data_IF_765002963093
#
_entry.id   IF_765002963093
#
_cell.length_a   1.000
_cell.length_b   1.000
_cell.length_c   1.000
_cell.angle_alpha   90.00
_cell.angle_beta   90.00
_cell.angle_gamma   90.00
#
_symmetry.space_group_name_H-M   'P 1'
#
loop_
_entity.id
_entity.type
_entity.pdbx_description
1 polymer ?
#
# COMPACT_ATOMS: atom_id res chain seq x y z
N UNK A 1 -39.42 -7.37 17.68
CA UNK A 1 -39.98 -6.56 16.30
C UNK A 1 -39.70 -5.06 16.17
N UNK A 2 -40.71 -4.46 17.40
CA UNK A 2 -40.45 -2.62 16.75
C UNK A 2 -39.23 -2.20 15.91
N UNK A 3 -37.89 -2.90 16.86
CA UNK A 3 -36.50 -2.24 16.41
C UNK A 3 -36.16 -2.48 15.01
N UNK A 4 -36.95 -4.07 14.41
CA UNK A 4 -36.73 -4.60 12.85
C UNK A 4 -37.77 -3.44 12.18
N UNK A 5 -38.74 -3.36 12.52
CA UNK A 5 -39.69 -3.01 11.52
C UNK A 5 -38.96 -1.57 11.29
N UNK A 6 -38.72 -0.75 12.48
CA UNK A 6 -38.62 0.81 12.17
C UNK A 6 -37.07 0.96 11.57
N UNK A 7 -35.95 -0.27 11.60
CA UNK A 7 -34.81 -0.09 10.64
C UNK A 7 -35.35 -0.56 8.97
N UNK A 8 -36.31 -1.50 8.87
CA UNK A 8 -36.69 -1.44 7.44
C UNK A 8 -37.45 -0.17 7.01
N UNK A 9 -38.26 0.16 8.08
CA UNK A 9 -39.09 1.63 7.63
C UNK A 9 -37.50 2.71 6.95
N UNK A 10 -36.71 2.96 7.95
CA UNK A 10 -35.64 4.10 7.22
C UNK A 10 -34.73 3.90 6.58
N UNK A 11 -34.45 1.96 6.29
CA UNK A 11 -34.01 1.72 4.62
C UNK A 11 -34.87 1.82 3.15
N UNK A 12 -36.49 1.62 3.43
CA UNK A 12 -36.99 2.09 2.68
C UNK A 12 -36.89 3.58 1.93
N UNK A 13 -36.88 4.73 2.80
CA UNK A 13 -36.47 6.29 2.27
C UNK A 13 -34.95 5.86 1.20
N UNK A 14 -35.17 6.23 0.38
CA UNK A 14 -34.41 6.51 -0.64
C UNK A 14 -33.23 7.24 -0.30
N UNK A 15 -33.20 7.79 0.37
CA UNK A 15 -32.21 9.18 0.47
C UNK A 15 -31.22 8.79 1.71
N UNK A 16 -32.03 8.26 2.58
CA UNK A 16 -31.37 7.34 3.61
C UNK A 16 -30.85 5.93 3.51
N UNK A 17 -31.66 5.53 2.60
CA UNK A 17 -31.24 3.95 1.86
C UNK A 17 -29.70 4.34 1.16
N UNK A 18 -29.72 5.52 0.39
CA UNK A 18 -28.15 5.75 -0.34
C UNK A 18 -27.31 6.37 0.65
N UNK A 19 -27.49 7.48 1.69
CA UNK A 19 -26.66 8.30 2.33
C UNK A 19 -26.57 6.62 3.55
N UNK A 20 -26.88 6.00 3.95
CA UNK A 20 -26.44 5.18 5.05
C UNK A 20 -26.05 3.55 4.84
N UNK A 21 -26.36 3.64 3.69
CA UNK A 21 -26.42 1.94 3.52
C UNK A 21 -25.40 1.59 1.96
N UNK A 22 -25.65 1.97 1.03
CA UNK A 22 -25.15 1.95 -0.44
C UNK A 22 -24.13 2.48 -0.43
N UNK A 23 -23.77 3.86 -0.64
CA UNK A 23 -22.57 4.66 -0.80
C UNK A 23 -21.32 4.14 0.39
N UNK A 24 -21.39 4.51 1.71
CA UNK A 24 -20.53 3.82 2.56
C UNK A 24 -20.26 2.46 1.79
N UNK A 25 -21.10 1.27 1.74
CA UNK A 25 -20.51 0.29 0.85
C UNK A 25 -19.91 0.44 -0.12
N UNK A 26 -20.45 1.06 -1.19
CA UNK A 26 -19.51 1.05 -2.31
C UNK A 26 -17.84 1.53 -2.32
N UNK A 27 -18.05 2.61 -1.58
CA UNK A 27 -16.67 3.22 -1.06
C UNK A 27 -15.74 2.24 -0.10
N UNK A 28 -16.25 1.35 0.86
CA UNK A 28 -15.53 -0.16 1.65
C UNK A 28 -15.18 -0.65 0.43
N UNK A 29 -16.36 -1.35 -0.36
CA UNK A 29 -15.81 -1.95 -1.50
C UNK A 29 -14.98 -1.55 -2.23
N UNK A 30 -15.01 -0.71 -3.02
CA UNK A 30 -14.08 -0.09 -3.64
C UNK A 30 -12.80 0.09 -3.27
N UNK A 31 -12.14 0.37 -2.08
CA UNK A 31 -11.00 0.56 -1.15
C UNK A 31 -10.39 -0.89 -0.85
N UNK A 32 -11.24 -1.92 -0.26
CA UNK A 32 -10.91 -2.93 -0.24
C UNK A 32 -10.91 -3.82 -1.19
N UNK A 33 -11.29 -3.72 -2.77
CA UNK A 33 -10.50 -4.37 -4.00
C UNK A 33 -9.50 -3.99 -4.30
N UNK A 34 -9.10 -2.56 -4.27
CA UNK A 34 -8.44 -1.76 -4.61
C UNK A 34 -6.81 -2.23 -3.97
N UNK A 35 -7.06 -2.33 -2.44
CA UNK A 35 -6.07 -2.92 -1.72
C UNK A 35 -5.47 -4.12 -1.96
N UNK A 36 -6.59 -5.14 -2.40
CA UNK A 36 -6.46 -6.57 -2.61
C UNK A 36 -5.98 -6.60 -4.10
N UNK A 37 -5.96 -5.66 -4.85
CA UNK A 37 -5.49 -5.83 -5.90
C UNK A 37 -3.88 -5.09 -5.80
N UNK A 38 -3.65 -4.18 -5.13
CA UNK A 38 -2.46 -3.53 -4.98
C UNK A 38 -1.23 -4.73 -3.99
N UNK A 39 -2.16 -5.33 -3.12
CA UNK A 39 -1.43 -6.07 -2.23
C UNK A 39 -0.65 -7.67 -3.80
N UNK A 40 -2.10 -8.00 -4.33
CA UNK A 40 -1.59 -8.73 -5.65
C UNK A 40 -0.48 -8.64 -6.11
N UNK A 41 -0.58 -7.24 -6.67
CA UNK A 41 0.52 -6.49 -7.39
C UNK A 41 2.07 -6.91 -6.87
N UNK A 42 2.09 -6.50 -5.02
CA UNK A 42 3.13 -6.47 -4.40
C UNK A 42 3.45 -7.42 -4.84
N UNK A 43 2.38 -8.53 -4.16
CA UNK A 43 3.10 -10.28 -3.96
C UNK A 43 3.54 -10.96 -5.63
N UNK A 44 3.17 -10.31 -6.47
CA UNK A 44 3.38 -10.43 -7.66
C UNK A 44 5.09 -9.88 -8.02
N UNK A 45 5.28 -8.72 -7.75
CA UNK A 45 6.71 -8.14 -7.79
C UNK A 45 7.73 -9.01 -6.97
N UNK A 46 7.47 -9.19 -6.34
CA UNK A 46 7.89 -9.77 -4.71
C UNK A 46 8.40 -11.83 -4.90
N UNK A 47 7.75 -11.76 -5.43
CA UNK A 47 8.13 -13.90 -5.74
C UNK A 47 8.32 -14.01 -7.14
N UNK A 48 8.18 -12.70 -8.14
CA UNK A 48 8.54 -12.97 -9.80
C UNK A 48 10.08 -13.50 -9.65
N UNK A 49 10.30 -14.61 -10.89
CA UNK A 49 11.57 -15.12 -10.95
C UNK A 49 12.59 -13.74 -11.83
N UNK A 50 13.79 -13.94 -11.92
CA UNK A 50 14.72 -13.09 -12.60
C UNK A 50 14.22 -13.40 -14.38
N UNK A 51 13.65 -14.29 -14.62
CA UNK A 51 13.18 -14.26 -16.40
C UNK A 51 12.16 -13.78 -16.58
N UNK A 52 11.00 -13.52 -15.54
CA UNK A 52 9.84 -12.72 -15.67
C UNK A 52 10.08 -11.03 -15.29
N UNK A 53 11.11 -10.92 -14.61
CA UNK A 53 11.85 -9.52 -14.29
C UNK A 53 12.18 -9.37 -15.66
N UNK A 54 13.20 -9.95 -16.54
CA UNK A 54 13.85 -9.86 -17.22
C UNK A 54 13.05 -9.49 -18.63
N UNK A 55 11.72 -10.51 -18.67
CA UNK A 55 10.60 -10.06 -19.59
C UNK A 55 9.98 -8.83 -19.30
N UNK A 56 10.06 -8.32 -18.10
CA UNK A 56 8.76 -7.36 -17.96
C UNK A 56 9.47 -6.14 -18.06
N UNK A 57 10.79 -6.24 -17.97
CA UNK A 57 11.75 -5.01 -17.92
C UNK A 57 12.44 -4.80 -19.40
N UNK A 58 12.11 -5.95 -20.15
CA UNK A 58 12.83 -6.29 -21.30
C UNK A 58 11.49 -6.29 -22.38
N UNK A 59 10.40 -5.50 -22.08
CA UNK A 59 9.11 -5.72 -22.95
C UNK A 59 9.23 -4.21 -23.35
N UNK A 60 10.25 -4.42 -24.86
CA UNK A 60 10.71 -3.39 -24.94
C UNK A 60 10.28 -2.40 -26.23
N UNK A 61 9.07 -3.16 -26.27
CA UNK A 61 7.37 -2.57 -27.47
C UNK A 61 7.29 -1.32 -27.05
N UNK A 62 7.83 -0.77 -25.96
CA UNK A 62 6.46 0.90 -25.17
C UNK A 62 7.46 1.18 -26.04
N UNK A 63 8.12 1.41 -26.96
CA UNK A 63 8.86 2.61 -27.51
C UNK A 63 8.74 2.40 -29.01
N UNK A 64 8.39 1.37 -29.73
CA UNK A 64 8.44 1.08 -31.04
C UNK A 64 7.32 2.48 -31.46
N UNK A 65 6.36 2.59 -31.31
CA UNK A 65 5.64 3.99 -31.35
C UNK A 65 6.07 5.14 -31.73
N UNK A 66 7.04 5.50 -30.29
CA UNK A 66 7.87 6.87 -30.44
C UNK A 66 8.80 6.45 -31.34
N UNK A 67 9.24 5.81 -31.88
CA UNK A 67 10.36 5.99 -33.16
C UNK A 67 10.10 5.81 -34.47
N UNK A 68 8.30 5.00 -34.23
CA UNK A 68 7.67 5.27 -35.74
C UNK A 68 7.31 6.98 -35.50
N UNK A 69 7.03 7.79 -34.43
CA UNK A 69 6.65 9.20 -34.57
C UNK A 69 7.89 9.40 -35.25
N UNK A 70 9.12 9.74 -34.67
CA UNK A 70 10.51 10.81 -34.54
C UNK A 70 11.17 10.15 -35.84
N UNK A 71 10.84 9.03 -36.50
CA UNK A 71 12.04 8.22 -37.77
C UNK A 71 11.48 7.86 -38.89
N UNK A 72 10.18 7.70 -38.29
CA UNK A 72 8.78 6.83 -39.70
C UNK A 72 9.34 5.37 -39.50
N UNK A 73 9.91 4.60 -38.45
CA UNK A 73 10.14 3.32 -38.38
C UNK A 73 10.09 2.74 -36.71
N UNK A 74 9.82 1.95 -36.76
CA UNK A 74 9.38 1.60 -35.61
C UNK A 74 11.19 0.16 -34.90
N UNK A 75 11.55 0.04 -35.95
CA UNK A 75 13.06 -0.47 -35.70
C UNK A 75 14.04 0.06 -34.94
N UNK A 76 15.19 -0.57 -34.55
CA UNK A 76 16.53 0.00 -33.93
C UNK A 76 16.96 0.96 -35.01
N UNK A 77 17.78 1.58 -34.81
CA UNK A 77 18.37 3.15 -35.94
C UNK A 77 19.65 2.33 -35.66
N UNK A 78 20.40 2.66 -36.63
CA UNK A 78 21.77 2.22 -36.88
C UNK A 78 22.78 2.71 -36.20
N UNK A 79 23.56 2.41 -35.62
CA UNK A 79 24.89 3.05 -34.33
C UNK A 79 25.31 4.59 -34.98
N UNK A 80 25.13 5.11 -33.83
CA UNK A 80 25.13 6.71 -34.21
C UNK A 80 26.33 7.04 -35.09
N UNK A 81 26.41 8.10 -35.33
CA UNK A 81 27.28 8.56 -36.25
C UNK A 81 27.99 10.14 -35.45
N UNK A 82 29.28 10.12 -35.59
CA UNK A 82 29.82 11.13 -34.76
C UNK A 82 30.62 12.27 -36.06
N UNK A 83 30.14 13.12 -35.63
CA UNK A 83 30.69 14.48 -36.41
C UNK A 83 30.94 15.19 -35.59
N UNK A 84 32.54 15.19 -35.63
CA UNK A 84 33.74 16.40 -35.13
C UNK A 84 33.88 17.35 -35.86
N UNK A 85 33.03 18.67 -35.89
CA UNK A 85 33.49 19.92 -36.58
C UNK A 85 34.82 20.54 -36.43
N UNK A 86 35.44 20.99 -37.65
CA UNK A 86 36.77 21.59 -37.60
C UNK A 86 36.30 23.27 -38.07
N UNK A 87 37.37 23.90 -37.32
CA UNK A 87 37.65 24.97 -37.23
C UNK A 87 37.82 25.54 -38.58
N UNK A 88 37.76 26.19 -39.59
CA UNK A 88 38.42 26.46 -41.00
C UNK A 88 38.21 27.99 -40.76
N UNK A 89 39.30 28.86 -41.53
CA UNK A 89 39.45 30.38 -41.62
C UNK A 89 37.85 30.91 -41.79
N UNK A 90 36.90 30.78 -42.41
CA UNK A 90 35.65 31.06 -42.68
C UNK A 90 34.52 30.40 -41.64
N UNK A 91 35.03 29.82 -40.86
CA UNK A 91 34.16 29.58 -39.84
C UNK A 91 34.22 28.10 -39.53
N UNK A 92 33.05 27.71 -38.66
CA UNK A 92 33.43 26.26 -38.01
C UNK A 92 32.20 25.53 -39.20
N UNK A 93 32.85 24.33 -39.97
CA UNK A 93 32.48 23.49 -41.02
C UNK A 93 32.52 21.86 -40.63
N UNK A 94 31.41 21.09 -41.08
CA UNK A 94 31.19 19.95 -40.62
C UNK A 94 32.47 19.09 -41.81
N UNK A 95 32.94 17.51 -40.93
CA UNK A 95 33.62 17.10 -41.77
C UNK A 95 33.13 16.02 -43.16
N UNK A 96 31.84 16.44 -43.62
CA UNK A 96 31.81 15.88 -44.89
C UNK A 96 30.01 16.38 -44.94
N UNK A 97 29.43 16.85 -45.70
CA UNK A 97 28.06 16.86 -46.66
C UNK A 97 27.13 16.16 -45.49
N UNK A 98 27.85 14.75 -45.26
CA UNK A 98 26.50 13.86 -44.59
C UNK A 98 25.98 14.05 -43.03
N UNK A 99 27.50 15.31 -42.66
CA UNK A 99 27.05 15.92 -40.88
C UNK A 99 26.87 16.87 -40.87
N UNK A 100 26.12 17.59 -42.00
CA UNK A 100 25.07 18.44 -41.37
C UNK A 100 23.83 17.80 -40.13
N UNK A 101 23.78 19.39 -39.41
CA UNK A 101 22.68 18.88 -38.16
C UNK A 101 21.61 18.68 -38.89
N UNK A 102 20.96 18.03 -38.89
CA UNK A 102 19.28 17.62 -38.59
C UNK A 102 18.57 17.71 -37.88
N UNK A 103 17.55 17.69 -37.89
CA UNK A 103 15.99 17.67 -36.93
C UNK A 103 16.39 16.04 -36.42
N UNK A 104 16.10 15.65 -35.27
CA UNK A 104 16.49 14.63 -34.49
C UNK A 104 18.25 14.55 -33.96
N UNK A 105 19.24 15.16 -34.16
CA UNK A 105 20.56 15.06 -34.05
C UNK A 105 21.01 15.46 -32.60
N UNK A 106 21.97 15.37 -32.11
CA UNK A 106 21.79 15.93 -30.62
C UNK A 106 23.37 16.58 -30.68
N UNK A 107 23.88 17.92 -30.47
CA UNK A 107 24.52 18.67 -30.27
C UNK A 107 25.14 19.00 -29.25
N UNK A 108 26.56 19.17 -28.88
CA UNK A 108 27.32 19.10 -28.04
C UNK A 108 28.07 20.30 -28.21
N UNK A 109 28.08 21.33 -27.44
CA UNK A 109 29.16 22.46 -27.43
C UNK A 109 30.16 22.02 -26.68
N UNK A 110 31.29 22.27 -27.00
CA UNK A 110 32.56 22.03 -26.53
C UNK A 110 33.50 23.29 -27.08
N UNK A 111 34.22 23.69 -26.18
CA UNK A 111 35.32 24.76 -26.23
C UNK A 111 36.64 24.42 -27.59
N UNK A 112 36.79 23.07 -26.78
CA UNK A 112 37.73 22.20 -28.67
C UNK A 112 36.74 21.18 -28.95
N UNK A 113 36.34 20.75 -30.08
CA UNK A 113 35.65 20.06 -31.03
C UNK A 113 36.27 18.94 -30.85
N UNK A 114 37.84 19.08 -31.15
CA UNK A 114 38.83 18.00 -31.54
C UNK A 114 39.53 17.38 -30.62
N UNK A 115 39.41 17.67 -29.01
CA UNK A 115 39.94 17.24 -28.14
C UNK A 115 38.99 16.46 -27.03
N UNK A 116 37.38 17.15 -27.07
CA UNK A 116 36.31 16.58 -26.34
C UNK A 116 36.09 14.72 -26.56
N UNK A 117 36.05 14.18 -25.43
CA UNK A 117 35.88 13.09 -24.69
C UNK A 117 34.43 12.34 -25.20
N UNK A 118 34.17 12.14 -26.48
CA UNK A 118 32.71 11.97 -26.76
C UNK A 118 32.18 10.34 -26.36
N UNK A 119 32.84 9.85 -25.97
CA UNK A 119 32.96 7.74 -25.63
C UNK A 119 31.44 7.87 -24.76
N UNK A 120 31.30 8.26 -23.36
CA UNK A 120 30.50 8.58 -22.66
C UNK A 120 28.84 9.04 -23.45
N UNK A 121 28.69 10.29 -24.21
CA UNK A 121 27.47 10.71 -24.83
C UNK A 121 27.35 9.86 -26.09
N UNK A 122 28.03 9.23 -26.93
CA UNK A 122 28.09 8.25 -28.20
C UNK A 122 27.15 7.25 -27.37
N UNK A 123 27.48 6.12 -25.95
CA UNK A 123 27.40 5.43 -25.41
C UNK A 123 25.45 6.18 -25.11
N UNK A 124 25.46 7.12 -24.64
CA UNK A 124 24.87 7.39 -24.02
C UNK A 124 23.33 7.41 -25.11
N UNK A 125 23.32 8.38 -26.08
CA UNK A 125 22.68 8.47 -27.39
C UNK A 125 22.67 6.99 -28.31
N UNK A 126 23.23 6.68 -28.11
CA UNK A 126 23.38 5.44 -29.31
C UNK A 126 22.40 4.36 -29.22
N UNK A 127 21.47 4.54 -30.92
CA UNK A 127 20.42 3.75 -31.31
C UNK A 127 19.16 4.70 -30.61
N UNK A 128 19.30 5.83 -29.99
CA UNK A 128 18.38 6.92 -30.16
C UNK A 128 18.28 7.63 -30.87
N UNK A 129 19.42 8.16 -31.17
CA UNK A 129 19.52 9.42 -32.45
C UNK A 129 20.40 9.11 -33.72
N UNK A 130 20.58 9.36 -34.83
CA UNK A 130 20.83 9.23 -36.16
C UNK A 130 22.48 9.93 -36.08
N UNK A 131 22.63 10.78 -35.08
CA UNK A 131 23.97 11.45 -35.11
C UNK A 131 24.19 12.24 -33.99
N UNK A 132 25.58 12.40 -33.49
CA UNK A 132 25.92 13.34 -32.17
C UNK A 132 27.20 14.63 -32.97
N UNK A 133 26.80 15.79 -32.94
CA UNK A 133 27.70 16.80 -33.74
C UNK A 133 28.61 17.41 -32.57
N UNK A 134 30.00 17.02 -32.86
CA UNK A 134 30.60 18.10 -31.57
C UNK A 134 31.35 19.53 -32.35
N UNK A 135 30.81 20.71 -31.46
CA UNK A 135 30.92 21.42 -32.44
C UNK A 135 31.35 22.78 -31.22
N UNK A 136 31.66 24.01 -31.20
CA UNK A 136 31.69 25.17 -31.08
C UNK A 136 30.00 26.24 -30.70
N UNK A 137 29.76 26.22 -32.11
CA UNK A 137 28.71 27.07 -32.28
C UNK A 137 27.72 26.25 -32.73
N UNK A 138 27.51 25.51 -33.72
CA UNK A 138 26.77 24.89 -33.80
C UNK A 138 25.21 24.91 -33.09
N UNK A 139 24.06 24.93 -33.61
CA UNK A 139 22.60 24.90 -33.18
C UNK A 139 21.85 23.78 -33.62
N UNK A 140 20.99 23.15 -33.13
CA UNK A 140 20.02 21.72 -33.12
C UNK A 140 18.76 21.94 -32.53
N UNK A 141 18.54 21.01 -32.74
CA UNK A 141 16.97 20.64 -31.46
C UNK A 141 17.55 20.44 -30.17
N UNK A 142 18.80 19.95 -30.23
CA UNK A 142 18.91 19.10 -28.43
C UNK A 142 20.41 19.97 -28.57
N UNK A 143 20.68 20.95 -28.07
CA UNK A 143 22.04 21.02 -27.67
C UNK A 143 22.65 21.16 -26.30
N UNK A 144 23.28 20.55 -25.89
CA UNK A 144 24.07 20.00 -24.73
C UNK A 144 25.37 21.21 -24.34
N UNK A 145 25.33 21.86 -23.69
CA UNK A 145 26.44 22.55 -23.06
C UNK A 145 27.67 22.18 -22.95
N UNK A 146 28.78 21.62 -22.52
CA UNK A 146 30.44 21.09 -22.27
C UNK A 146 30.96 21.66 -21.43
N UNK A 147 30.88 23.11 -21.66
CA UNK A 147 32.24 24.11 -20.95
C UNK A 147 31.67 24.73 -19.67
N UNK A 148 31.10 23.87 -18.35
CA UNK A 148 31.01 24.29 -17.06
C UNK A 148 31.32 22.88 -16.49
N UNK A 149 31.22 22.66 -14.60
CA UNK A 149 31.21 21.85 -13.86
C UNK A 149 29.43 20.85 -14.37
N UNK A 150 28.77 21.58 -14.30
CA UNK A 150 27.16 21.35 -14.88
C UNK A 150 26.69 21.35 -16.33
N UNK A 151 26.40 20.33 -16.78
CA UNK A 151 25.92 19.73 -17.79
C UNK A 151 24.75 20.44 -17.94
N UNK A 152 23.89 20.89 -18.84
CA UNK A 152 22.78 21.89 -19.25
C UNK A 152 22.53 21.23 -20.90
N UNK A 153 21.38 20.72 -21.07
CA UNK A 153 20.82 20.40 -22.32
C UNK A 153 19.64 21.22 -22.47
N UNK A 154 19.86 21.94 -23.54
CA UNK A 154 18.32 22.97 -24.86
C UNK A 154 17.63 21.91 -25.25
N UNK A 155 16.60 21.72 -24.93
CA UNK A 155 15.38 21.02 -25.62
C UNK A 155 14.52 21.32 -26.52
N UNK A 156 14.23 21.87 -27.81
CA UNK A 156 13.32 22.36 -28.51
C UNK A 156 12.56 22.10 -28.97
N UNK A 157 11.34 21.98 -28.42
CA UNK A 157 10.32 21.18 -28.86
C UNK A 157 10.22 19.11 -28.32
N UNK A 158 8.33 19.30 -28.56
CA UNK A 158 8.35 17.92 -28.23
C UNK A 158 9.30 16.46 -28.81
N UNK A 159 9.53 17.06 -30.47
CA UNK A 159 10.02 16.15 -31.09
C UNK A 159 11.35 15.70 -30.51
N UNK A 160 11.93 16.65 -30.10
CA UNK A 160 13.72 16.70 -29.56
C UNK A 160 13.21 16.08 -28.29
N UNK A 161 12.37 16.37 -27.00
CA UNK A 161 12.40 15.58 -26.04
C UNK A 161 12.11 14.27 -26.42
N UNK A 162 10.99 14.09 -27.43
CA UNK A 162 11.30 12.23 -27.52
C UNK A 162 12.35 11.70 -27.69
N UNK A 163 13.78 12.18 -28.57
CA UNK A 163 14.92 11.62 -28.43
C UNK A 163 15.48 11.65 -26.50
N UNK A 164 15.32 12.05 -25.74
CA UNK A 164 15.80 12.07 -24.74
C UNK A 164 14.89 11.00 -23.50
N UNK A 165 13.31 10.76 -24.34
CA UNK A 165 12.90 9.40 -23.70
C UNK A 165 13.11 8.25 -24.47
N UNK A 166 13.20 8.52 -25.60
CA UNK A 166 14.29 7.17 -26.34
C UNK A 166 15.07 6.84 -25.56
N UNK A 167 16.21 7.94 -25.06
CA UNK A 167 17.39 7.85 -24.68
C UNK A 167 17.54 6.87 -23.02
N UNK A 168 16.36 7.40 -22.29
CA UNK A 168 16.40 7.29 -21.07
C UNK A 168 15.54 5.64 -20.72
N UNK A 169 15.10 5.47 -21.97
CA UNK A 169 14.87 3.76 -21.84
C UNK A 169 15.42 3.11 -22.57
N UNK A 170 16.43 3.41 -23.28
CA UNK A 170 17.59 2.49 -23.49
C UNK A 170 18.45 2.10 -22.21
N UNK A 171 18.82 3.63 -21.80
CA UNK A 171 19.81 3.18 -20.48
C UNK A 171 18.87 2.75 -19.52
N UNK A 172 17.94 2.83 -19.24
CA UNK A 172 17.23 2.01 -18.69
C UNK A 172 17.22 0.79 -18.69
N UNK A 173 17.31 0.39 -19.76
CA UNK A 173 16.85 -1.38 -20.48
C UNK A 173 18.52 -1.80 -19.52
N UNK A 174 19.78 -0.87 -20.16
CA UNK A 174 21.65 -1.19 -19.27
C UNK A 174 20.91 -1.70 -18.16
N UNK A 175 20.45 -0.29 -17.41
CA UNK A 175 20.44 -0.71 -16.13
C UNK A 175 19.88 -1.81 -15.84
N UNK A 176 18.90 -2.04 -16.59
CA UNK A 176 17.67 -3.22 -16.33
C UNK A 176 18.60 -4.50 -16.44
N UNK A 177 19.62 -4.79 -17.34
CA UNK A 177 20.61 -6.21 -16.82
C UNK A 177 21.07 -6.24 -16.10
N UNK A 178 21.83 -5.19 -15.26
CA UNK A 178 22.65 -5.02 -13.76
C UNK A 178 21.40 -5.49 -12.89
N UNK A 179 19.83 -5.10 -12.66
CA UNK A 179 19.24 -5.34 -11.75
C UNK A 179 18.67 -6.83 -11.90
N UNK A 180 18.70 -7.14 -13.18
CA UNK A 180 18.68 -9.04 -12.99
C UNK A 180 19.46 -9.71 -13.14
N UNK A 181 20.64 -9.25 -13.08
CA UNK A 181 21.70 -9.94 -12.63
C UNK A 181 22.05 -10.29 -11.05
N UNK A 182 21.77 -8.98 -10.53
CA UNK A 182 21.54 -8.32 -9.19
C UNK A 182 20.20 -9.75 -8.48
N UNK A 183 19.60 -9.36 -8.90
CA UNK A 183 18.01 -10.15 -8.68
C UNK A 183 18.33 -11.80 -8.98
N UNK A 184 19.19 -12.22 -10.03
CA UNK A 184 19.51 -14.09 -10.51
C UNK A 184 20.90 -13.72 -9.15
N UNK A 185 21.90 -13.44 -8.64
CA UNK A 185 22.71 -13.43 -7.86
C UNK A 185 21.89 -13.47 -6.33
N UNK A 186 20.95 -12.82 -5.92
CA UNK A 186 20.23 -12.64 -4.48
C UNK A 186 19.50 -14.21 -4.66
N UNK A 187 18.67 -14.35 -5.53
CA UNK A 187 18.31 -15.93 -5.44
C UNK A 187 18.91 -16.73 -5.54
N UNK A 188 19.85 -17.00 -6.06
CA UNK A 188 21.36 -18.11 -6.07
C UNK A 188 21.80 -17.98 -4.36
N UNK A 189 21.67 -16.77 -3.94
CA UNK A 189 22.32 -16.83 -2.59
C UNK A 189 20.92 -17.02 -1.52
N UNK A 190 19.69 -16.99 -2.27
CA UNK A 190 18.90 -17.45 -1.00
C UNK A 190 18.78 -19.21 -1.20
N UNK A 191 18.90 -19.75 -2.29
CA UNK A 191 19.49 -20.92 -2.72
C UNK A 191 20.35 -21.69 -1.67
N UNK A 192 21.18 -21.65 -1.64
CA UNK A 192 22.85 -21.25 -1.11
C UNK A 192 22.38 -20.99 0.57
N UNK A 193 21.54 -20.34 0.78
CA UNK A 193 21.29 -20.07 2.08
C UNK A 193 20.40 -20.96 2.87
N UNK A 194 19.36 -21.57 2.06
CA UNK A 194 18.17 -22.80 1.61
C UNK A 194 16.76 -21.30 3.16
N UNK A 195 16.39 -21.94 3.29
CA UNK A 195 15.44 -21.63 4.40
C UNK A 195 15.48 -21.36 5.70
N UNK A 196 15.23 -19.91 5.80
CA UNK A 196 15.93 -19.05 7.26
C UNK A 196 14.75 -19.18 8.29
N UNK A 197 14.87 -20.26 8.94
CA UNK A 197 13.83 -20.79 10.64
C UNK A 197 14.55 -19.70 11.40
N UNK A 198 13.93 -19.05 12.09
CA UNK A 198 13.88 -18.64 13.50
C UNK A 198 13.11 -18.97 14.62
N UNK A 199 13.63 -19.35 15.76
CA UNK A 199 13.08 -20.48 16.76
C UNK A 199 13.06 -19.33 17.96
N UNK A 200 12.08 -18.71 18.07
CA UNK A 200 12.38 -17.78 19.32
C UNK A 200 12.36 -18.72 20.95
N UNK A 201 12.60 -18.42 22.10
CA UNK A 201 12.47 -18.63 22.89
C UNK A 201 10.91 -18.80 23.70
N UNK A 202 9.99 -19.62 23.63
CA UNK A 202 8.68 -20.33 24.11
C UNK A 202 7.65 -19.99 22.49
N UNK A 203 8.33 -19.94 21.72
CA UNK A 203 7.29 -19.64 20.09
C UNK A 203 7.18 -21.36 19.99
N UNK A 204 5.88 -21.91 19.78
CA UNK A 204 5.38 -23.30 19.84
C UNK A 204 6.02 -23.69 18.23
N UNK A 205 6.30 -22.86 17.05
CA UNK A 205 6.33 -23.08 15.93
C UNK A 205 7.67 -22.03 15.46
N UNK A 206 8.83 -23.01 14.62
CA UNK A 206 9.75 -21.93 13.79
C UNK A 206 9.21 -21.38 12.58
N UNK A 207 9.72 -19.91 13.07
CA UNK A 207 9.15 -18.80 12.04
C UNK A 207 9.93 -19.09 11.00
N UNK A 208 8.92 -18.86 9.33
CA UNK A 208 10.08 -19.03 8.30
C UNK A 208 9.70 -17.45 7.88
N UNK A 209 11.68 -17.02 7.87
CA UNK A 209 11.75 -15.57 7.90
C UNK A 209 12.25 -15.64 6.26
N UNK A 210 12.11 -16.20 5.39
CA UNK A 210 12.25 -16.40 3.95
C UNK A 210 10.54 -16.36 3.81
N UNK A 211 9.58 -16.72 4.25
CA UNK A 211 8.22 -16.35 3.65
C UNK A 211 7.62 -15.02 4.24
N UNK A 212 8.39 -14.48 5.49
CA UNK A 212 7.77 -13.85 6.15
C UNK A 212 7.15 -12.39 5.29
N UNK A 213 7.87 -11.84 4.43
CA UNK A 213 7.59 -10.70 3.75
C UNK A 213 6.07 -11.36 2.77
N UNK A 214 5.82 -12.45 2.42
CA UNK A 214 5.15 -12.70 1.84
C UNK A 214 3.76 -12.71 2.97
N UNK A 215 3.51 -13.61 3.83
CA UNK A 215 3.04 -13.65 4.94
C UNK A 215 1.85 -12.17 5.37
N UNK A 216 3.55 -11.30 5.41
CA UNK A 216 2.78 -9.80 5.91
C UNK A 216 1.64 -9.47 5.09
N UNK A 217 2.03 -9.02 4.01
CA UNK A 217 0.78 -8.34 3.27
C UNK A 217 -0.69 -9.27 3.08
N UNK A 218 -0.45 -10.51 3.76
CA UNK A 218 -1.88 -10.89 3.94
C UNK A 218 -2.34 -10.81 5.24
N UNK A 219 -1.63 -10.84 6.34
CA UNK A 219 -1.71 -10.31 7.15
C UNK A 219 -2.63 -8.73 7.12
N UNK A 220 -1.36 -7.54 7.02
CA UNK A 220 -1.79 -6.58 6.41
C UNK A 220 -3.29 -6.60 5.99
N UNK A 221 -3.44 -7.15 4.75
CA UNK A 221 -4.59 -6.97 4.22
C UNK A 221 -6.05 -7.58 4.78
N UNK A 222 -5.92 -8.52 5.02
CA UNK A 222 -7.30 -8.92 6.38
C UNK A 222 -7.41 -8.19 7.60
N UNK A 223 -6.63 -7.69 7.99
CA UNK A 223 -5.91 -6.28 9.13
C UNK A 223 -7.32 -5.12 8.36
N UNK A 224 -6.45 -4.82 6.96
CA UNK A 224 -7.16 -3.96 6.62
C UNK A 224 -8.88 -3.98 6.34
N UNK A 225 -8.74 -5.29 6.00
CA UNK A 225 -10.62 -5.51 5.66
C UNK A 225 -11.47 -4.86 6.74
N UNK A 226 -10.77 -5.60 8.58
CA UNK A 226 -11.51 -5.58 9.20
C UNK A 226 -11.21 -4.08 9.71
N UNK A 227 -10.39 -3.54 9.64
CA UNK A 227 -10.42 -1.98 9.97
C UNK A 227 -11.74 -1.08 8.57
N UNK A 228 -11.70 -1.57 7.40
CA UNK A 228 -12.58 -0.88 6.64
C UNK A 228 -13.94 -1.57 7.22
N UNK A 229 -14.27 -2.47 7.58
CA UNK A 229 -15.82 -3.21 8.48
C UNK A 229 -16.22 -2.18 9.85
N UNK A 230 -14.81 -2.18 10.47
CA UNK A 230 -15.08 -1.34 11.42
C UNK A 230 -15.71 0.31 11.00
N UNK A 231 -14.93 0.70 10.46
CA UNK A 231 -15.05 2.01 10.05
C UNK A 231 -16.47 2.13 9.28
N UNK A 232 -17.02 1.24 8.46
CA UNK A 232 -18.46 1.35 8.12
C UNK A 232 -19.28 0.73 9.49
N UNK A 233 -18.94 0.30 10.62
CA UNK A 233 -20.02 -0.04 11.34
C UNK A 233 -19.81 1.36 12.05
N UNK A 234 -18.58 2.08 12.55
CA UNK A 234 -18.84 3.43 13.24
C UNK A 234 -19.75 4.36 12.80
N UNK A 235 -19.05 4.88 11.13
CA UNK A 235 -19.60 5.95 10.65
C UNK A 235 -20.70 5.93 10.05
N UNK A 236 -21.38 4.96 10.20
CA UNK A 236 -22.81 4.60 10.08
C UNK A 236 -23.83 5.10 10.80
N UNK A 237 -23.02 4.48 12.50
CA UNK A 237 -23.87 4.83 13.47
C UNK A 237 -24.05 6.36 13.66
N UNK A 238 -22.67 6.90 13.07
CA UNK A 238 -22.71 8.39 13.50
C UNK A 238 -23.77 9.51 12.29
N UNK A 239 -23.58 9.16 11.37
CA UNK A 239 -24.43 9.49 10.39
C UNK A 239 -25.68 9.52 10.60
N UNK A 240 -26.26 8.47 10.81
CA UNK A 240 -27.71 7.86 11.09
C UNK A 240 -27.94 9.46 12.15
N UNK A 241 -27.12 8.96 13.39
CA UNK A 241 -27.85 10.11 14.58
C UNK A 241 -27.61 11.87 14.52
N UNK A 242 -26.33 12.05 12.93
CA UNK A 242 -26.46 13.58 12.53
C UNK A 242 -27.32 13.95 11.93
N UNK A 243 -27.85 12.51 11.19
CA UNK A 243 -29.19 12.65 10.16
C UNK A 243 -30.49 13.30 10.70
N UNK A 244 -30.81 12.60 11.65
CA UNK A 244 -31.87 12.66 12.33
C UNK A 244 -31.89 14.27 13.25
N UNK A 245 -30.38 14.50 13.84
CA UNK A 245 -30.13 15.80 14.73
C UNK A 245 -30.48 16.83 13.83
N UNK A 246 -29.51 16.94 12.73
CA UNK A 246 -29.64 17.97 12.01
C UNK A 246 -30.74 18.66 11.46
N UNK A 247 -32.09 17.49 11.51
CA UNK A 247 -33.65 17.78 11.01
C UNK A 247 -34.66 17.94 12.04
N UNK A 248 -33.47 17.75 13.12
CA UNK A 248 -35.01 18.52 14.40
C UNK A 248 -35.39 17.09 14.74
N UNK A 249 -35.39 15.90 14.21
CA UNK A 249 -36.05 14.68 14.38
C UNK A 249 -35.68 13.38 14.88
N UNK A 250 -34.45 13.46 15.76
CA UNK A 250 -34.10 13.07 16.67
C UNK A 250 -34.74 12.79 17.94
N UNK A 251 -35.27 13.60 18.94
CA UNK A 251 -35.81 13.47 19.88
C UNK A 251 -36.93 13.04 19.84
N UNK A 252 -37.85 13.33 18.79
CA UNK A 252 -39.24 13.13 18.57
C UNK A 252 -39.47 11.55 18.17
N UNK A 253 -38.33 11.26 17.77
CA UNK A 253 -38.35 9.72 16.89
C UNK A 253 -38.06 8.80 18.28
N UNK A 254 -37.04 9.03 18.86
CA UNK A 254 -36.41 8.65 20.13
C UNK A 254 -37.91 8.54 21.39
N UNK A 255 -38.59 9.56 21.42
CA UNK A 255 -39.50 9.78 22.53
C UNK A 255 -40.84 9.07 21.97
N UNK A 256 -41.15 8.92 20.31
CA UNK A 256 -42.22 8.11 19.55
C UNK A 256 -41.87 6.65 19.95
N UNK A 257 -40.73 6.17 19.25
CA UNK A 257 -39.96 4.69 19.07
C UNK A 257 -40.03 4.26 20.77
N UNK A 258 -39.52 5.14 21.76
CA UNK A 258 -38.66 4.64 23.02
C UNK A 258 -37.02 4.03 22.55
N UNK A 259 -36.23 4.49 22.93
CA UNK A 259 -34.97 4.43 23.29
C UNK A 259 -33.73 3.77 23.12
N UNK A 260 -34.66 2.23 23.55
CA UNK A 260 -33.99 1.14 23.23
C UNK A 260 -34.22 0.27 21.67
N UNK A 261 -35.39 0.72 21.57
CA UNK A 261 -35.74 0.34 20.15
C UNK A 261 -35.36 0.80 18.48
N UNK A 262 -34.57 2.31 19.36
CA UNK A 262 -34.54 3.01 18.04
C UNK A 262 -32.84 2.95 18.57
N UNK A 263 -32.17 2.54 19.47
CA UNK A 263 -30.65 2.09 19.35
C UNK A 263 -30.68 0.62 18.30
N UNK A 264 -31.62 0.03 19.02
CA UNK A 264 -31.45 -1.64 18.09
C UNK A 264 -31.80 -1.64 16.93
N UNK A 265 -32.67 -0.61 16.39
CA UNK A 265 -32.87 0.07 14.96
C UNK A 265 -31.51 0.36 14.03
N UNK A 266 -30.60 0.71 15.12
CA UNK A 266 -29.50 1.91 14.18
C UNK A 266 -28.66 0.19 14.31
N UNK A 267 -28.07 -0.59 15.07
CA UNK A 267 -27.88 -1.65 15.43
C UNK A 267 -27.73 -2.62 14.27
N UNK A 268 -29.20 -2.97 13.96
CA UNK A 268 -29.57 -3.30 12.54
C UNK A 268 -28.77 -3.15 11.92
N UNK A 269 -29.69 -1.87 11.26
CA UNK A 269 -29.01 -1.36 9.75
C UNK A 269 -27.13 -1.57 9.78
N UNK A 270 -26.45 -1.01 10.29
CA UNK A 270 -25.56 -1.09 11.04
C UNK A 270 -24.61 -2.45 10.44
N UNK A 271 -25.38 -3.69 11.11
CA UNK A 271 -25.00 -4.86 10.71
C UNK A 271 -25.32 -5.51 9.37
N UNK A 272 -26.44 -5.16 8.99
CA UNK A 272 -26.71 -5.34 8.07
C UNK A 272 -26.02 -4.76 6.55
N UNK A 273 -25.67 -3.10 7.06
CA UNK A 273 -24.37 -2.56 6.25
C UNK A 273 -23.33 -3.76 6.35
N UNK A 274 -22.80 -4.04 7.31
CA UNK A 274 -21.37 -4.53 7.42
C UNK A 274 -21.35 -6.02 7.27
N UNK A 275 -22.74 -6.89 6.88
CA UNK A 275 -22.41 -8.23 6.70
C UNK A 275 -22.52 -8.11 5.17
N UNK A 276 -23.41 -6.85 4.33
CA UNK A 276 -23.81 -7.04 3.19
C UNK A 276 -22.00 -6.55 2.65
N UNK A 277 -21.66 -5.85 3.04
CA UNK A 277 -19.90 -4.98 2.65
C UNK A 277 -19.20 -6.64 2.50
N UNK A 278 -18.69 -7.43 3.79
CA UNK A 278 -18.30 -8.59 3.93
C UNK A 278 -18.72 -9.81 2.89
N UNK A 279 -19.99 -10.20 3.13
CA UNK A 279 -20.09 -10.98 1.74
C UNK A 279 -19.83 -10.34 0.47
N UNK A 280 -19.51 -9.20 0.24
CA UNK A 280 -19.16 -9.01 -1.13
C UNK A 280 -17.75 -8.89 -1.63
N UNK A 281 -17.07 -8.34 0.26
CA UNK A 281 -15.05 -8.01 0.05
C UNK A 281 -14.83 -9.58 0.04
N UNK A 282 -15.27 -10.27 1.09
CA UNK A 282 -14.37 -11.68 1.59
C UNK A 282 -14.00 -12.46 0.38
N UNK A 283 -15.57 -13.05 -0.35
CA UNK A 283 -15.56 -13.85 -1.73
C UNK A 283 -14.72 -13.31 -2.80
N UNK A 284 -14.72 -12.12 -3.09
CA UNK A 284 -13.64 -11.09 -4.08
C UNK A 284 -12.43 -11.40 -3.44
N UNK A 285 -12.65 -11.38 -2.15
CA UNK A 285 -10.48 -11.26 -2.01
C UNK A 285 -9.94 -12.41 -1.90
N UNK A 286 -10.82 -13.55 -1.63
CA UNK A 286 -10.72 -14.98 -1.92
C UNK A 286 -10.11 -15.40 -3.19
N UNK A 287 -10.74 -14.95 -3.97
CA UNK A 287 -10.35 -15.04 -5.68
C UNK A 287 -9.56 -14.08 -6.46
N UNK A 288 -9.05 -13.49 -5.84
CA UNK A 288 -8.21 -12.46 -6.19
C UNK A 288 -6.51 -13.54 -5.53
N UNK A 289 -6.78 -13.81 -4.29
CA UNK A 289 -5.74 -14.73 -4.06
C UNK A 289 -5.50 -15.86 -4.39
N UNK A 290 -6.62 -16.51 -4.73
CA UNK A 290 -6.28 -17.24 -5.39
C UNK A 290 -5.76 -18.02 -6.56
N UNK A 291 -5.98 -16.78 -7.64
CA UNK A 291 -5.23 -16.51 -8.46
C UNK A 291 -4.04 -16.06 -8.03
N UNK A 292 -3.54 -15.20 -7.56
CA UNK A 292 -2.34 -14.02 -7.69
C UNK A 292 -1.14 -14.92 -6.82
N UNK A 293 -1.89 -15.82 -5.76
CA UNK A 293 -0.87 -16.07 -4.28
C UNK A 293 -0.67 -17.97 -4.85
N UNK A 294 0.40 -18.26 -4.37
CA UNK A 294 0.91 -19.73 -4.50
C UNK A 294 -0.19 -20.30 -3.16
N UNK A 295 -0.22 -21.33 -3.40
CA UNK A 295 -1.74 -22.24 -2.62
C UNK A 295 -0.68 -22.78 -1.33
N UNK A 296 0.79 -22.87 -1.35
CA UNK A 296 1.46 -23.44 -0.13
C UNK A 296 1.94 -22.20 0.64
N UNK A 297 1.72 -21.04 0.03
CA UNK A 297 1.79 -19.42 1.04
C UNK A 297 -0.18 -19.48 1.82
N UNK A 298 -0.52 -20.07 0.81
CA UNK A 298 -2.12 -19.32 1.40
C UNK A 298 -2.12 -20.39 2.63
N UNK A 299 -2.05 -21.86 2.37
CA UNK A 299 -1.83 -23.07 3.60
C UNK A 299 -0.83 -22.14 4.84
N UNK A 300 0.06 -22.26 4.64
CA UNK A 300 1.32 -21.34 5.58
C UNK A 300 0.25 -20.23 6.19
N UNK A 301 -0.06 -19.54 5.85
CA UNK A 301 -1.24 -18.58 6.31
C UNK A 301 -2.27 -18.89 6.92
N UNK A 302 -3.40 -19.77 6.14
CA UNK A 302 -4.34 -20.30 7.07
C UNK A 302 -4.37 -21.33 8.18
N UNK A 303 -2.93 -21.88 7.71
CA UNK A 303 -2.25 -22.96 8.72
C UNK A 303 -3.60 -24.09 9.13
N UNK A 304 -3.99 -24.40 10.21
CA UNK A 304 -4.95 -24.76 11.10
C UNK A 304 -6.27 -23.53 10.87
N UNK A 305 -7.51 -24.31 10.49
CA UNK A 305 -8.82 -23.60 10.26
C UNK A 305 -9.20 -22.95 11.96
N UNK A 306 -9.13 -24.04 12.85
CA UNK A 306 -9.48 -23.58 13.93
C UNK A 306 -8.40 -22.60 14.52
N UNK A 307 -7.52 -22.57 14.61
CA UNK A 307 -5.76 -21.61 14.91
C UNK A 307 -6.43 -20.26 14.09
N UNK A 308 -6.54 -20.25 12.73
CA UNK A 308 -6.95 -19.11 11.87
C UNK A 308 -8.08 -18.39 12.50
N UNK A 309 -9.10 -18.95 12.34
CA UNK A 309 -10.39 -18.69 12.76
C UNK A 309 -10.49 -17.42 14.56
N UNK A 310 -9.71 -18.76 15.48
CA UNK A 310 -9.20 -17.52 16.77
C UNK A 310 -8.38 -16.33 16.46
N UNK A 311 -7.47 -16.42 15.50
CA UNK A 311 -6.78 -15.31 15.15
C UNK A 311 -7.29 -14.29 15.12
N UNK A 312 -8.64 -14.70 13.60
CA UNK A 312 -9.90 -13.74 13.09
C UNK A 312 -10.36 -12.98 14.13
N UNK A 313 -10.74 -13.84 15.13
CA UNK A 313 -11.68 -13.67 15.89
C UNK A 313 -11.08 -12.72 17.18
N UNK A 314 -9.23 -12.90 17.43
CA UNK A 314 -8.22 -11.76 18.05
C UNK A 314 -8.28 -10.44 17.37
N UNK A 315 -8.09 -10.69 16.52
CA UNK A 315 -7.99 -9.55 15.21
C UNK A 315 -9.71 -8.36 15.56
N UNK A 316 -10.72 -9.04 15.67
CA UNK A 316 -11.24 -8.54 15.23
C UNK A 316 -11.94 -7.54 16.59
N UNK A 317 -11.82 -8.28 17.68
CA UNK A 317 -11.96 -7.83 19.10
C UNK A 317 -11.25 -7.09 19.27
N UNK A 318 -10.08 -6.84 19.09
CA UNK A 318 -8.47 -6.27 19.20
C UNK A 318 -9.19 -5.07 18.83
N UNK A 319 -9.29 -4.45 17.30
CA UNK A 319 -9.23 -3.28 16.15
C UNK A 319 -11.07 -3.26 17.09
N UNK A 320 -12.10 -3.73 16.86
CA UNK A 320 -13.03 -3.28 18.17
C UNK A 320 -13.24 -2.42 18.87
N UNK A 321 -12.27 -2.85 20.13
CA UNK A 321 -11.94 -2.27 20.92
C UNK A 321 -11.26 -1.14 20.55
N UNK A 322 -10.08 -0.76 19.86
CA UNK A 322 -9.27 0.36 19.49
C UNK A 322 -10.50 1.18 18.79
N UNK A 323 -10.88 0.59 17.89
CA UNK A 323 -12.52 1.66 17.24
C UNK A 323 -13.72 1.83 18.20
N UNK A 324 -14.16 1.63 19.38
CA UNK A 324 -15.00 2.06 20.11
C UNK A 324 -14.28 3.12 21.18
N UNK A 325 -12.59 2.97 21.47
CA UNK A 325 -12.01 3.49 22.36
C UNK A 325 -11.82 5.29 21.61
N UNK A 326 -11.69 5.02 20.61
CA UNK A 326 -11.58 6.20 19.31
C UNK A 326 -13.15 6.95 19.30
N UNK A 327 -13.81 6.03 18.79
CA UNK A 327 -15.12 6.96 19.02
C UNK A 327 -15.70 7.57 20.50
N UNK A 328 -15.18 6.68 21.64
CA UNK A 328 -15.25 7.86 22.79
C UNK A 328 -14.27 8.87 23.05
N UNK A 329 -13.32 8.99 22.26
CA UNK A 329 -12.36 10.21 22.51
C UNK A 329 -13.00 11.22 21.87
N UNK A 330 -13.75 11.10 20.70
CA UNK A 330 -14.36 12.01 19.88
C UNK A 330 -15.42 12.48 20.09
N UNK A 331 -16.52 11.63 21.17
CA UNK A 331 -17.75 12.12 21.60
C UNK A 331 -17.57 13.43 22.70
N UNK A 332 -16.23 12.72 23.35
CA UNK A 332 -15.66 13.59 24.87
C UNK A 332 -15.05 14.30 24.40
N UNK A 333 -14.86 14.80 23.21
CA UNK A 333 -14.15 16.41 22.66
C UNK A 333 -14.30 17.31 23.58
N UNK A 334 -15.27 17.55 24.10
CA UNK A 334 -15.79 19.02 24.64
C UNK A 334 -14.68 19.02 26.12
N UNK A 335 -14.26 17.65 27.07
CA UNK A 335 -13.47 17.75 28.10
C UNK A 335 -12.04 17.54 27.43
N UNK A 336 -11.23 18.39 27.45
CA UNK A 336 -9.69 18.28 26.75
C UNK A 336 -8.87 17.20 27.17
N UNK A 337 -9.08 17.45 28.49
CA UNK A 337 -7.92 16.45 29.25
C UNK A 337 -7.80 14.77 29.03
N UNK A 338 -9.81 14.80 29.24
CA UNK A 338 -10.52 13.30 29.12
C UNK A 338 -10.24 12.48 27.34
N UNK A 339 -10.37 13.81 26.80
CA UNK A 339 -10.09 13.28 25.40
C UNK A 339 -8.98 12.82 24.94
N UNK A 340 -7.82 13.86 25.14
CA UNK A 340 -6.54 13.02 25.40
C UNK A 340 -6.18 11.97 25.84
N UNK A 341 -6.44 11.70 27.11
CA UNK A 341 -6.53 10.39 27.40
C UNK A 341 -6.57 9.41 26.85
N UNK A 342 -8.05 9.51 26.16
CA UNK A 342 -8.75 8.48 25.26
C UNK A 342 -8.10 8.35 23.93
N UNK A 343 -7.59 9.52 23.48
CA UNK A 343 -7.16 9.33 22.23
C UNK A 343 -5.74 8.54 22.04
N UNK A 344 -4.75 9.40 23.52
CA UNK A 344 -3.21 8.84 23.22
C UNK A 344 -2.63 7.82 23.76
N UNK A 345 -3.48 7.27 25.16
CA UNK A 345 -3.42 6.64 26.29
C UNK A 345 -3.04 4.89 25.48
N UNK A 346 -3.85 4.39 24.91
CA UNK A 346 -3.96 3.50 24.21
C UNK A 346 -2.77 3.00 22.92
N UNK A 347 -2.74 4.05 22.14
CA UNK A 347 -1.62 4.64 21.33
C UNK A 347 -0.59 4.40 21.81
N UNK A 348 -0.60 5.09 22.79
CA UNK A 348 1.22 4.76 23.85
C UNK A 348 1.59 3.28 24.43
N UNK A 349 0.73 2.56 25.10
CA UNK A 349 0.31 1.27 25.33
C UNK A 349 0.53 0.20 24.68
N UNK A 350 -0.14 0.32 23.26
CA UNK A 350 0.20 -0.57 22.06
C UNK A 350 1.36 -0.32 21.73
N UNK A 351 2.33 0.96 21.66
CA UNK A 351 3.39 0.97 21.22
C UNK A 351 4.39 0.62 21.80
N UNK A 352 4.42 0.83 23.28
CA UNK A 352 5.07 0.43 24.64
C UNK A 352 4.81 -1.15 24.15
N UNK A 353 4.11 -1.69 24.44
CA UNK A 353 3.46 -3.15 24.11
C UNK A 353 4.08 -4.09 23.37
N UNK A 354 3.91 -3.38 21.90
CA UNK A 354 4.78 -3.99 20.52
C UNK A 354 6.37 -3.86 20.50
N UNK A 355 6.99 -2.85 21.27
CA UNK A 355 8.20 -2.69 21.59
C UNK A 355 8.95 -3.55 22.43
N UNK A 356 8.34 -3.85 23.68
CA UNK A 356 8.51 -4.21 25.03
C UNK A 356 8.59 -5.92 24.31
N UNK A 357 7.26 -6.35 23.56
CA UNK A 357 7.35 -7.75 23.53
C UNK A 357 8.20 -8.25 22.06
N UNK A 358 8.72 -6.94 20.87
CA UNK A 358 9.41 -6.82 20.20
C UNK A 358 11.10 -7.36 20.71
N UNK A 359 11.27 -6.69 21.91
CA UNK A 359 12.44 -7.02 22.10
C UNK A 359 12.54 -8.25 23.02
N UNK A 360 11.15 -8.37 23.56
CA UNK A 360 11.27 -9.98 24.06
C UNK A 360 11.41 -11.14 23.40
N UNK A 361 11.11 -11.32 21.92
CA UNK A 361 10.97 -12.04 20.92
C UNK A 361 13.06 -12.12 20.55
N UNK A 362 13.31 -11.25 20.88
CA UNK A 362 14.68 -11.54 20.10
C UNK A 362 15.93 -11.61 20.92
N UNK A 363 15.71 -11.78 22.34
CA UNK A 363 16.59 -11.32 23.15
C UNK A 363 15.89 -12.85 24.27
N UNK A 364 17.48 -13.80 24.51
CA UNK A 364 17.42 -15.17 24.82
C UNK A 364 17.61 -14.31 26.14
N UNK A 365 16.38 -15.52 27.43
CA UNK A 365 16.39 -14.76 28.51
C UNK A 365 15.18 -15.63 29.39
N UNK A 366 15.22 -15.45 30.75
CA UNK A 366 14.54 -16.41 31.24
C UNK A 366 13.37 -16.27 31.65
N UNK A 367 13.03 -14.96 31.15
CA UNK A 367 11.41 -14.73 31.47
C UNK A 367 10.74 -13.86 29.73
N UNK A 368 11.38 -14.50 28.69
CA UNK A 368 11.56 -14.04 27.47
C UNK A 368 9.84 -14.35 27.05
N UNK A 369 9.51 -15.84 27.23
CA UNK A 369 8.09 -16.19 27.25
C UNK A 369 7.60 -15.76 27.63
N UNK A 370 7.27 -15.51 29.14
CA UNK A 370 6.83 -15.24 30.37
C UNK A 370 6.26 -13.48 29.56
N UNK A 371 6.90 -12.81 29.34
CA UNK A 371 6.89 -11.09 28.88
C UNK A 371 5.90 -11.46 27.57
N UNK A 372 6.16 -12.23 27.01
CA UNK A 372 5.75 -12.52 25.51
C UNK A 372 4.14 -12.57 25.86
N UNK A 373 3.70 -13.78 26.74
CA UNK A 373 2.30 -14.10 26.82
C UNK A 373 1.61 -13.19 27.30
N UNK A 374 1.95 -12.36 28.27
CA UNK A 374 1.37 -11.46 28.97
C UNK A 374 1.04 -10.16 28.12
N UNK A 375 1.78 -10.15 27.44
CA UNK A 375 1.79 -8.59 26.41
C UNK A 375 0.81 -9.04 25.82
N UNK A 376 1.32 -10.06 25.01
CA UNK A 376 -0.06 -11.02 24.19
C UNK A 376 -1.42 -11.42 24.36
N UNK A 377 -1.49 -11.33 25.73
CA UNK A 377 -3.04 -11.89 26.07
C UNK A 377 -3.63 -10.58 26.83
N UNK A 378 -2.97 -9.60 26.65
CA UNK A 378 -3.48 -8.35 27.54
C UNK A 378 -4.28 -7.24 26.28
N UNK A 379 -5.63 -6.72 26.41
CA UNK A 379 -5.97 -6.06 25.22
C UNK A 379 -5.46 -4.66 25.01
N UNK A 380 -5.60 -3.90 23.60
CA UNK A 380 -4.90 -2.90 23.56
C UNK A 380 -3.13 -2.81 23.70
N UNK A 381 -2.79 -3.64 24.55
CA UNK A 381 -1.17 -3.81 24.62
C UNK A 381 -0.76 -4.81 23.64
N UNK A 382 -1.30 -6.32 23.44
CA UNK A 382 -1.35 -7.17 22.87
C UNK A 382 -1.68 -7.04 21.08
N UNK A 383 -2.32 -5.96 21.01
CA UNK A 383 -2.92 -5.65 19.60
C UNK A 383 -1.62 -6.40 18.08
N UNK A 384 -0.65 -5.75 18.22
CA UNK A 384 0.65 -6.56 17.27
C UNK A 384 1.05 -7.36 17.56
N UNK A 385 1.11 -8.11 18.77
CA UNK A 385 1.33 -9.50 19.05
C UNK A 385 0.51 -10.40 18.23
N UNK A 386 -0.85 -9.86 18.74
CA UNK A 386 -2.08 -10.81 17.84
C UNK A 386 -2.14 -10.63 16.48
N UNK A 387 -2.20 -9.43 15.87
CA UNK A 387 -1.89 -9.42 14.44
C UNK A 387 -0.48 -10.20 13.68
N UNK A 388 1.11 -9.81 14.18
CA UNK A 388 1.68 -10.78 14.14
C UNK A 388 1.54 -12.50 13.96
N UNK A 389 0.34 -12.96 14.76
CA UNK A 389 0.77 -14.13 15.34
C UNK A 389 1.00 -15.40 13.78
N UNK A 390 0.04 -15.13 12.73
CA UNK A 390 0.49 -16.31 11.72
C UNK A 390 1.65 -15.85 10.80
N UNK A 391 2.69 -15.08 11.59
CA UNK A 391 3.63 -15.02 11.19
C UNK A 391 5.04 -15.58 12.81
N UNK A 392 4.93 -14.94 13.76
CA UNK A 392 5.44 -15.35 14.85
C UNK A 392 4.21 -16.03 15.83
N UNK A 393 5.20 -17.50 16.04
CA UNK A 393 3.71 -18.10 16.46
C UNK A 393 3.52 -18.03 18.11
N UNK A 394 2.40 -17.67 18.32
CA UNK A 394 1.95 -17.43 19.74
C UNK A 394 0.87 -18.61 20.11
N UNK A 395 1.30 -19.10 21.49
CA UNK A 395 0.43 -20.01 22.02
C UNK A 395 -1.10 -19.63 22.02
N UNK A 396 -2.03 -20.97 20.75
CA UNK A 396 -3.06 -20.76 21.23
C UNK A 396 -4.35 -20.22 21.92
N UNK A 397 -3.75 -20.57 23.55
CA UNK A 397 -4.31 -20.31 24.68
C UNK A 397 -4.14 -19.03 25.34
N UNK A 398 -3.11 -18.58 24.74
CA UNK A 398 -2.96 -16.99 24.67
C UNK A 398 -3.50 -16.03 23.77
N UNK A 399 -3.95 -16.15 22.43
CA UNK A 399 -4.78 -15.69 21.37
C UNK A 399 -6.52 -15.74 21.87
N UNK A 400 -6.41 -17.12 22.87
CA UNK A 400 -8.08 -17.69 23.03
C UNK A 400 -7.99 -16.01 24.21
N UNK A 401 -6.90 -16.32 25.27
CA UNK A 401 -7.33 -15.38 26.47
C UNK A 401 -7.19 -14.07 26.25
N UNK A 402 -6.36 -13.55 24.90
CA UNK A 402 -6.66 -12.37 24.29
C UNK A 402 -8.36 -12.13 24.09
N UNK A 403 -8.85 -12.96 23.25
CA UNK A 403 -10.15 -12.55 22.67
C UNK A 403 -10.59 -12.78 23.49
N UNK A 404 -11.06 -13.23 24.09
CA UNK A 404 -12.05 -13.33 25.49
C UNK A 404 -11.70 -12.14 26.47
N UNK A 405 -10.56 -11.60 26.56
CA UNK A 405 -10.68 -10.12 27.49
C UNK A 405 -10.76 -9.18 26.60
N UNK A 406 -10.66 -8.99 25.63
CA UNK A 406 -10.70 -7.79 24.41
C UNK A 406 -12.31 -8.23 24.25
N UNK A 407 -12.92 -9.30 23.90
CA UNK A 407 -14.44 -9.05 23.82
C UNK A 407 -15.21 -8.70 25.13
N UNK A 408 -14.66 -9.01 26.10
CA UNK A 408 -15.18 -8.50 27.29
C UNK A 408 -15.17 -7.14 27.46
N UNK A 409 -13.68 -6.95 27.27
CA UNK A 409 -13.12 -5.03 27.17
C UNK A 409 -14.52 -4.26 26.15
N UNK A 410 -14.59 -5.04 24.73
CA UNK A 410 -15.69 -4.29 24.23
C UNK A 410 -17.18 -4.18 24.79
N UNK A 411 -17.39 -5.64 25.26
CA UNK A 411 -18.55 -5.45 25.93
C UNK A 411 -19.14 -4.50 26.99
N UNK A 412 -18.13 -4.19 27.95
CA UNK A 412 -17.97 -3.18 29.10
C UNK A 412 -18.28 -1.71 28.73
N UNK A 413 -16.63 -1.55 27.39
CA UNK A 413 -16.95 0.18 27.00
C UNK A 413 -18.43 -0.19 26.10
N UNK A 414 -18.62 -1.04 25.57
CA UNK A 414 -19.95 -0.42 24.55
C UNK A 414 -21.08 -0.24 25.19
N UNK A 415 -21.23 -1.19 26.92
CA UNK A 415 -22.74 -0.57 28.01
C UNK A 415 -22.30 0.58 28.24
N UNK A 416 -20.59 1.42 29.07
CA UNK A 416 -20.54 2.31 29.73
C UNK A 416 -20.80 2.91 28.63
N UNK A 417 -20.55 2.88 26.98
CA UNK A 417 -20.77 4.48 25.98
C UNK A 417 -22.40 4.46 26.08
N UNK A 418 -22.76 3.20 25.78
CA UNK A 418 -24.67 3.25 26.08
C UNK A 418 -25.22 4.39 27.22
N UNK A 419 -24.53 4.18 28.38
CA UNK A 419 -25.41 4.33 29.19
C UNK A 419 -24.62 5.73 29.72
N UNK A 420 -23.29 6.55 29.02
CA UNK A 420 -22.93 7.84 28.81
C UNK A 420 -23.78 8.49 27.88
N UNK A 421 -23.91 8.13 26.91
CA UNK A 421 -24.54 8.59 25.46
C UNK A 421 -26.67 8.81 26.23
N UNK A 422 -27.13 7.66 26.73
CA UNK A 422 -28.09 7.50 26.99
C UNK A 422 -28.88 8.42 28.08
N UNK A 423 -27.33 9.58 28.87
CA UNK A 423 -27.25 10.25 30.01
C UNK A 423 -27.61 11.78 29.23
N UNK A 424 -26.29 11.94 28.53
CA UNK A 424 -26.36 13.44 27.72
C UNK A 424 -27.00 13.28 26.40
N UNK A 425 -28.07 12.25 26.14
CA UNK A 425 -28.67 12.41 24.56
C UNK A 425 -29.43 14.15 24.70
N UNK A 426 -29.86 14.18 25.79
CA UNK A 426 -30.54 16.05 25.69
C UNK A 426 -29.11 17.51 25.38
N UNK A 427 -28.50 16.43 25.46
CA UNK A 427 -26.92 17.45 25.41
C UNK A 427 -26.09 17.72 23.89
N UNK A 428 -26.77 16.23 23.19
CA UNK A 428 -26.37 16.47 21.68
C UNK A 428 -27.32 16.74 21.02
#
# INVERSE_FOLDING_TARGET
MKAIILAFSLIRVPKLFVSLLLWPMIIGVCVALAQALFSSAYFGIVTETPEQFEKRIMATDEHAWLRQLLFGTSALLDPIQLCVWRQSPTGEIPPNDGCRVQTNDVVIRAADPATYDSREMLSFFDGSTPRLHVCRSCTGDIVIKGDGEERTSEVRGLHALGIFILTDAQVNNRIGTHYIRAKADIDAMREIGGTVLLQPEGSPHPINMTQATKIMVLILNTAAITIIALWLSLRGHRKVLEYFSRNGALLPLVAACGKNSFYAALWIITLVRVGLFLLAVVPATIVVYAKAIPAETLQIFVGDGAEFTLWLTGIAASLSCLAIVASLAELKQRHTVVSFLYRYVPLCLCLSGSLVWFVAVFNDGPYSELIQNVIAATPVVGISPILLSPLVSINTTVIALHSVLAGLLVLLLMRLNSQWFAAHLEEI
#
